data_IF_860349942369
#
_entry.id   IF_860349942369
#
_cell.length_a   1.000
_cell.length_b   1.000
_cell.length_c   1.000
_cell.angle_alpha   90.00
_cell.angle_beta   90.00
_cell.angle_gamma   90.00
#
_symmetry.space_group_name_H-M   'P 1'
#
loop_
_entity.id
_entity.type
_entity.pdbx_description
1 polymer ?
#
# COMPACT_ATOMS: atom_id res chain seq x y z
N UNK A 1 -32.87 -21.58 2.39
CA UNK A 1 -31.13 -21.88 1.50
C UNK A 1 -30.31 -20.45 1.98
N UNK A 2 -29.77 -20.41 3.71
CA UNK A 2 -28.87 -19.64 3.89
C UNK A 2 -27.96 -18.47 3.06
N UNK A 3 -27.74 -17.68 2.51
CA UNK A 3 -26.42 -17.13 1.89
C UNK A 3 -25.81 -17.23 3.22
N UNK A 4 -24.42 -17.37 2.39
CA UNK A 4 -22.74 -17.62 2.91
C UNK A 4 -22.94 -16.08 3.61
N UNK A 5 -21.93 -15.75 4.58
CA UNK A 5 -21.60 -14.43 4.86
C UNK A 5 -20.92 -13.48 3.84
N UNK A 6 -21.31 -12.58 3.42
CA UNK A 6 -20.42 -12.09 2.10
C UNK A 6 -19.71 -11.34 3.14
N UNK A 7 -18.20 -11.63 3.55
CA UNK A 7 -17.06 -11.18 4.08
C UNK A 7 -16.57 -9.82 2.48
N UNK A 8 -17.38 -9.04 2.56
CA UNK A 8 -16.91 -8.15 1.74
C UNK A 8 -15.97 -6.92 2.51
N UNK A 9 -14.76 -7.27 1.86
CA UNK A 9 -13.71 -6.77 2.60
C UNK A 9 -13.88 -5.00 2.39
N UNK A 10 -13.68 -4.01 2.91
CA UNK A 10 -13.63 -2.43 2.15
C UNK A 10 -12.27 -1.76 2.64
N UNK A 11 -12.59 -0.61 2.64
CA UNK A 11 -11.28 0.58 2.58
C UNK A 11 -10.68 0.44 4.44
N UNK A 12 -11.43 0.41 4.75
CA UNK A 12 -10.63 -0.02 6.05
C UNK A 12 -10.00 -0.68 6.67
N UNK A 13 -10.24 -1.91 5.78
CA UNK A 13 -9.13 -3.35 5.77
C UNK A 13 -7.86 -2.94 4.82
N UNK A 14 -8.47 -2.42 3.60
CA UNK A 14 -7.02 -2.04 2.84
C UNK A 14 -6.30 -1.05 3.92
N UNK A 15 -7.07 0.09 4.23
CA UNK A 15 -6.08 0.73 4.88
C UNK A 15 -5.19 0.45 6.16
N UNK A 16 -5.79 -0.74 6.76
CA UNK A 16 -5.35 -1.56 8.01
C UNK A 16 -4.07 -2.61 7.73
N UNK A 17 -4.71 -3.08 6.89
CA UNK A 17 -3.18 -3.82 5.71
C UNK A 17 -2.32 -3.05 5.90
N UNK A 18 -2.11 -2.02 4.81
CA UNK A 18 -1.51 -0.99 4.55
C UNK A 18 -0.68 -0.46 5.40
N UNK A 19 -0.98 0.23 6.61
CA UNK A 19 -0.38 0.61 7.73
C UNK A 19 0.63 -0.28 8.11
N UNK A 20 0.37 -1.73 8.14
CA UNK A 20 1.63 -2.71 8.82
C UNK A 20 2.50 -2.42 7.85
N UNK A 21 2.43 -2.56 6.21
CA UNK A 21 3.19 -3.02 5.36
C UNK A 21 4.44 -1.25 5.16
N UNK A 22 3.83 -0.57 5.02
CA UNK A 22 4.04 1.29 4.61
C UNK A 22 5.34 1.70 5.97
N UNK A 23 4.54 1.13 7.09
CA UNK A 23 4.88 1.88 8.35
C UNK A 23 4.36 3.08 9.12
N UNK A 24 3.55 3.79 8.16
CA UNK A 24 2.52 4.80 8.25
C UNK A 24 1.38 4.68 8.60
N UNK A 25 0.92 5.46 10.03
CA UNK A 25 -0.18 5.46 10.81
C UNK A 25 -1.51 5.21 9.77
N UNK A 26 -2.42 5.07 10.14
CA UNK A 26 -4.02 5.29 9.29
C UNK A 26 -4.07 6.65 9.66
N UNK A 27 -4.02 7.63 10.53
CA UNK A 27 -4.18 9.02 10.14
C UNK A 27 -3.38 9.83 8.91
N UNK A 28 -2.59 9.34 8.76
CA UNK A 28 -1.63 9.61 7.74
C UNK A 28 -1.81 9.10 6.17
N UNK A 29 -2.27 7.79 6.22
CA UNK A 29 -2.59 7.10 5.21
C UNK A 29 -3.55 7.87 4.54
N UNK A 30 -5.10 7.91 5.36
CA UNK A 30 -6.33 8.51 5.12
C UNK A 30 -5.79 9.81 4.72
N UNK A 31 -4.98 10.57 5.60
CA UNK A 31 -4.53 12.39 5.23
C UNK A 31 -3.95 12.30 3.51
N UNK A 32 -3.55 11.46 3.24
CA UNK A 32 -3.03 11.41 1.95
C UNK A 32 -4.13 11.90 0.71
N UNK A 33 -5.50 11.71 0.73
CA UNK A 33 -7.02 11.42 0.48
C UNK A 33 -6.92 10.50 -0.60
N UNK A 34 -6.17 9.70 -0.55
CA UNK A 34 -5.38 8.13 -2.04
C UNK A 34 -6.19 7.09 -1.51
N UNK A 35 -6.93 6.88 -0.58
CA UNK A 35 -6.90 5.44 0.35
C UNK A 35 -8.28 5.16 -0.81
N UNK A 36 -9.13 5.87 -0.98
CA UNK A 36 -10.02 5.41 -2.20
C UNK A 36 -10.24 5.14 -3.33
N UNK A 37 -8.86 6.13 -4.42
CA UNK A 37 -8.39 5.53 -5.56
C UNK A 37 -7.40 4.26 -5.31
N UNK A 38 -6.61 4.09 -4.60
CA UNK A 38 -5.64 2.82 -4.46
C UNK A 38 -6.78 1.82 -3.88
N UNK A 39 -7.72 1.46 -3.21
CA UNK A 39 -8.68 0.55 -2.88
C UNK A 39 -9.16 0.59 -3.84
N UNK A 40 -9.62 1.15 -4.88
CA UNK A 40 -10.64 1.00 -5.78
C UNK A 40 -9.50 0.36 -7.32
N UNK A 41 -8.83 1.16 -7.53
CA UNK A 41 -7.37 -0.02 -8.12
C UNK A 41 -7.11 -1.24 -8.01
N UNK A 42 -7.00 -1.83 -6.24
CA UNK A 42 -6.60 -2.80 -5.62
C UNK A 42 -7.57 -3.69 -6.29
N UNK A 43 -8.70 -3.73 -6.12
CA UNK A 43 -9.96 -4.32 -6.01
C UNK A 43 -10.32 -4.66 -7.50
N UNK A 44 -10.22 -3.74 -8.12
CA UNK A 44 -10.21 -4.14 -9.42
C UNK A 44 -9.07 -4.93 -10.43
N UNK A 45 -7.85 -5.11 -9.95
CA UNK A 45 -7.15 -5.97 -10.18
C UNK A 45 -7.02 -7.44 -9.78
N UNK A 46 -7.21 -7.65 -8.23
CA UNK A 46 -6.97 -8.76 -7.86
C UNK A 46 -8.27 -9.27 -7.32
N UNK A 47 -8.66 -10.56 -7.96
CA UNK A 47 -9.72 -11.45 -7.65
C UNK A 47 -10.14 -11.30 -6.80
N UNK A 48 -11.37 -11.67 -6.00
CA UNK A 48 -12.23 -11.88 -4.84
C UNK A 48 -11.72 -13.06 -3.86
N UNK A 49 -11.29 -13.92 -4.66
CA UNK A 49 -11.31 -14.84 -3.73
C UNK A 49 -9.68 -15.44 -3.01
N UNK A 50 -8.83 -13.82 -3.93
CA UNK A 50 -7.25 -13.88 -3.49
C UNK A 50 -7.33 -12.25 -2.41
N UNK A 51 -8.32 -11.33 -2.62
CA UNK A 51 -8.53 -10.49 -1.82
C UNK A 51 -8.89 -10.93 -0.47
N UNK A 52 -9.91 -12.19 -0.35
CA UNK A 52 -10.49 -12.82 1.18
C UNK A 52 -8.89 -13.43 1.74
N UNK A 53 -8.01 -14.12 0.77
CA UNK A 53 -6.63 -14.45 1.45
C UNK A 53 -5.77 -13.50 2.14
N UNK A 54 -5.64 -12.45 1.15
CA UNK A 54 -4.84 -11.50 1.75
C UNK A 54 -5.63 -10.58 2.91
N UNK A 55 -6.86 -10.55 3.05
CA UNK A 55 -6.87 -9.43 4.23
C UNK A 55 -7.46 -10.57 5.54
N UNK A 56 -7.66 -11.89 5.25
CA UNK A 56 -7.44 -12.84 6.17
C UNK A 56 -6.25 -12.94 7.39
N UNK A 57 -5.27 -12.08 6.54
CA UNK A 57 -4.48 -12.08 7.11
C UNK A 57 -4.29 -11.06 8.32
N UNK A 58 -4.84 -9.91 8.05
CA UNK A 58 -4.22 -8.80 8.13
C UNK A 58 -5.35 -8.43 10.37
N UNK A 59 -6.36 -9.07 10.68
CA UNK A 59 -6.74 -8.96 11.80
C UNK A 59 -5.87 -10.09 12.84
N UNK A 60 -5.09 -11.13 12.35
CA UNK A 60 -3.81 -11.20 13.21
C UNK A 60 -2.74 -10.46 13.17
N UNK A 61 -2.41 -9.98 12.42
CA UNK A 61 -1.00 -8.58 12.13
C UNK A 61 -1.38 -7.54 13.35
N UNK A 62 -2.68 -7.30 13.58
CA UNK A 62 -3.35 -6.32 13.80
C UNK A 62 -2.83 -7.27 15.51
N UNK A 63 -3.56 -7.85 16.22
CA UNK A 63 -3.24 -8.49 17.61
C UNK A 63 -1.77 -8.83 17.65
N UNK A 64 -0.53 -9.17 17.18
CA UNK A 64 0.46 -9.38 17.25
C UNK A 64 1.25 -7.77 17.43
N UNK A 65 0.28 -6.38 16.71
CA UNK A 65 1.48 -5.33 16.93
C UNK A 65 1.29 -4.84 18.33
N UNK A 66 0.17 -5.22 19.25
CA UNK A 66 0.00 -4.21 20.35
C UNK A 66 1.09 -5.45 20.92
N UNK A 67 1.16 -6.93 21.15
CA UNK A 67 2.09 -7.91 21.50
C UNK A 67 3.20 -7.78 21.23
N UNK A 68 4.08 -7.75 20.05
CA UNK A 68 5.79 -8.45 19.70
C UNK A 68 5.78 -7.45 18.68
N UNK A 69 6.33 -6.39 18.25
CA UNK A 69 6.47 -5.98 16.78
C UNK A 69 7.56 -6.68 15.91
N UNK A 70 8.56 -7.86 16.41
CA UNK A 70 9.26 -8.20 15.96
C UNK A 70 8.36 -9.40 15.41
N UNK A 71 7.65 -10.36 16.17
CA UNK A 71 6.55 -11.17 15.35
C UNK A 71 5.82 -10.69 14.36
N UNK A 72 5.29 -9.10 14.04
CA UNK A 72 4.98 -8.73 13.55
C UNK A 72 5.86 -9.04 11.70
N UNK A 73 6.65 -8.68 11.92
CA UNK A 73 7.72 -8.19 10.70
C UNK A 73 7.67 -9.83 10.31
N UNK A 74 8.14 -10.41 11.42
CA UNK A 74 8.73 -11.97 10.81
C UNK A 74 6.99 -13.17 10.33
N UNK A 75 5.47 -12.15 10.17
CA UNK A 75 4.40 -12.48 9.90
C UNK A 75 4.24 -11.95 8.41
N UNK A 76 4.61 -10.54 8.57
CA UNK A 76 4.77 -9.88 7.18
C UNK A 76 5.61 -10.52 5.98
N UNK A 77 6.88 -10.80 6.46
CA UNK A 77 8.02 -11.92 5.68
C UNK A 77 7.62 -13.08 5.39
N UNK A 78 6.95 -13.92 6.15
CA UNK A 78 6.84 -15.25 6.09
C UNK A 78 5.62 -15.37 4.64
N UNK A 79 4.43 -14.50 5.68
CA UNK A 79 2.75 -14.38 4.64
C UNK A 79 2.96 -14.14 3.96
N UNK A 80 3.21 -12.59 3.49
CA UNK A 80 2.94 -11.63 2.45
C UNK A 80 4.18 -11.66 1.51
N UNK A 81 5.66 -11.00 2.35
CA UNK A 81 6.77 -10.69 1.59
C UNK A 81 7.32 -12.09 0.77
N UNK A 82 7.08 -13.34 1.28
CA UNK A 82 8.09 -14.50 0.52
C UNK A 82 7.07 -15.42 0.24
N UNK A 83 5.45 -15.30 0.08
CA UNK A 83 4.21 -16.16 -0.73
C UNK A 83 4.02 -15.79 -2.38
N UNK A 84 4.57 -16.70 -3.11
CA UNK A 84 4.38 -16.38 -4.45
C UNK A 84 2.90 -15.88 -5.12
N UNK A 85 2.15 -15.95 -4.21
CA UNK A 85 0.92 -15.13 -4.65
C UNK A 85 0.52 -14.12 -4.10
N UNK A 86 0.83 -13.87 -2.80
CA UNK A 86 0.01 -12.56 -1.85
C UNK A 86 1.56 -11.69 -2.29
N UNK A 87 3.14 -12.01 -2.30
CA UNK A 87 4.31 -11.16 -2.03
C UNK A 87 3.96 -10.11 -3.41
N UNK A 88 3.90 -10.74 -4.02
CA UNK A 88 3.57 -9.31 -5.74
C UNK A 88 2.61 -8.50 -5.11
N UNK A 89 1.92 -8.89 -4.55
CA UNK A 89 0.22 -7.89 -4.28
C UNK A 89 1.02 -6.90 -3.09
N UNK A 90 1.05 -7.59 -2.21
CA UNK A 90 2.21 -6.64 -1.22
C UNK A 90 3.10 -5.88 -1.61
N UNK A 91 3.70 -5.83 -2.31
CA UNK A 91 5.36 -5.36 -3.08
C UNK A 91 4.62 -4.14 -4.13
N UNK A 92 3.51 -4.50 -4.58
CA UNK A 92 2.53 -3.53 -5.63
C UNK A 92 2.15 -2.63 -4.68
N UNK A 93 1.69 -2.92 -3.64
CA UNK A 93 0.35 -1.94 -2.39
C UNK A 93 1.42 -0.71 -2.03
N UNK A 94 2.83 -1.66 -1.73
CA UNK A 94 4.01 -0.85 -1.16
C UNK A 94 4.50 0.42 -2.16
N UNK A 95 4.13 -0.14 -3.38
CA UNK A 95 5.03 0.83 -4.63
C UNK A 95 3.75 1.68 -4.72
N UNK A 96 2.41 1.34 -4.54
CA UNK A 96 1.32 2.00 -4.76
C UNK A 96 1.40 3.44 -3.98
N UNK A 97 1.26 2.79 -2.90
CA UNK A 97 1.25 4.08 -1.28
C UNK A 97 2.55 5.04 -1.65
N UNK A 98 3.79 4.27 -1.92
CA UNK A 98 5.15 5.25 -2.05
C UNK A 98 5.23 6.25 -3.47
N UNK A 99 4.88 5.36 -4.23
CA UNK A 99 5.01 6.45 -6.10
C UNK A 99 3.92 6.90 -6.45
N UNK A 100 2.67 6.85 -5.94
CA UNK A 100 1.63 7.12 -6.48
C UNK A 100 1.06 6.42 -7.52
N UNK A 101 1.77 5.32 -8.00
CA UNK A 101 1.55 4.79 -9.18
C UNK A 101 1.28 2.97 -9.05
N UNK A 102 0.64 2.65 -10.04
CA UNK A 102 0.17 1.37 -10.33
C UNK A 102 1.52 0.53 -10.78
N UNK A 103 1.56 -0.54 -10.36
CA UNK A 103 3.09 -1.46 -10.53
C UNK A 103 2.33 -2.41 -11.22
N UNK A 104 2.56 -2.41 -12.42
CA UNK A 104 1.52 -4.37 -13.20
C UNK A 104 2.36 -5.73 -12.42
N UNK A 105 1.29 -6.93 -11.64
CA UNK A 105 2.23 -7.87 -11.70
C UNK A 105 3.04 -8.74 -11.92
N UNK A 106 3.85 -9.27 -11.65
CA UNK A 106 4.64 -10.18 -12.32
C UNK A 106 3.48 -10.77 -13.66
N UNK A 107 4.46 -11.61 -14.60
CA UNK A 107 3.54 -12.54 -15.76
C UNK A 107 3.30 -13.50 -15.40
N UNK A 108 4.06 -14.07 -14.26
CA UNK A 108 4.12 -15.60 -13.87
C UNK A 108 2.95 -15.42 -12.50
N UNK A 109 2.33 -14.35 -11.96
CA UNK A 109 1.44 -14.09 -11.55
C UNK A 109 0.30 -14.21 -11.86
N UNK A 110 0.60 -13.58 -13.19
CA UNK A 110 -0.82 -13.76 -14.01
C UNK A 110 -1.19 -14.23 -14.72
N UNK A 111 -0.28 -15.68 -15.02
CA UNK A 111 -0.39 -16.90 -15.41
C UNK A 111 -1.16 -17.72 -15.07
N UNK A 112 -0.79 -17.68 -13.39
CA UNK A 112 -1.47 -18.67 -12.22
C UNK A 112 -2.59 -17.87 -11.53
N UNK A 113 -2.80 -16.93 -11.54
CA UNK A 113 -3.77 -16.53 -10.66
C UNK A 113 -4.90 -15.37 -11.34
N UNK A 114 -4.72 -15.39 -12.66
CA UNK A 114 -5.47 -14.41 -13.30
C UNK A 114 -4.88 -13.18 -14.16
N UNK A 115 -5.29 -12.52 -14.94
CA UNK A 115 -4.74 -11.34 -15.49
C UNK A 115 -5.70 -10.29 -15.45
N UNK A 116 -6.04 -9.22 -15.42
CA UNK A 116 -6.85 -8.36 -15.34
C UNK A 116 -7.01 -7.06 -16.25
N UNK A 117 -7.31 -6.37 -17.33
CA UNK A 117 -7.43 -5.70 -18.23
C UNK A 117 -7.49 -4.04 -17.08
N UNK A 118 -7.21 -4.31 -15.98
CA UNK A 118 -6.86 -3.01 -14.85
C UNK A 118 -5.46 -2.96 -14.61
N UNK A 119 -5.16 -4.08 -14.60
CA UNK A 119 -3.26 -4.51 -14.43
C UNK A 119 -2.33 -4.10 -15.10
N UNK A 120 -2.19 -2.44 -15.39
CA UNK A 120 -1.51 -1.57 -16.24
C UNK A 120 -0.78 -0.67 -15.78
N UNK A 121 0.18 -0.42 -16.35
CA UNK A 121 1.45 0.88 -14.96
C UNK A 121 1.08 2.01 -15.47
N UNK A 122 0.67 2.80 -14.39
CA UNK A 122 0.17 4.13 -14.35
C UNK A 122 -0.10 4.93 -13.36
N UNK A 123 0.46 6.17 -13.47
CA UNK A 123 0.20 7.20 -12.17
C UNK A 123 -1.33 7.75 -11.83
N UNK A 124 -1.71 7.21 -10.70
CA UNK A 124 -3.35 6.80 -10.61
C UNK A 124 -3.97 8.03 -10.65
N UNK A 125 -3.12 9.30 -10.37
CA UNK A 125 -3.86 10.46 -10.11
C UNK A 125 -3.13 11.64 -10.07
N UNK A 126 -3.44 12.80 -10.61
CA UNK A 126 -2.14 13.81 -10.25
C UNK A 126 -2.43 14.17 -8.58
N UNK A 127 -3.10 13.69 -7.94
CA UNK A 127 -2.86 13.82 -6.20
C UNK A 127 -2.09 12.71 -5.71
N UNK A 128 -2.01 11.50 -5.98
CA UNK A 128 -1.38 10.34 -6.08
C UNK A 128 0.19 10.77 -6.36
N UNK A 129 0.51 11.35 -7.43
CA UNK A 129 1.48 11.49 -7.46
C UNK A 129 2.19 13.09 -6.11
N UNK A 130 1.52 13.81 -6.08
CA UNK A 130 1.55 14.65 -4.63
C UNK A 130 1.94 14.29 -3.39
N UNK A 131 0.79 13.33 -2.86
CA UNK A 131 1.05 12.42 -1.78
C UNK A 131 1.73 11.27 -1.88
N UNK A 132 2.46 10.96 -2.55
CA UNK A 132 3.10 9.22 -2.51
C UNK A 132 4.12 9.64 -1.50
N UNK A 133 4.09 8.66 -0.30
CA UNK A 133 4.98 8.61 0.56
C UNK A 133 6.55 8.70 0.51
N UNK A 134 7.24 8.70 -0.98
CA UNK A 134 8.37 8.30 -1.08
C UNK A 134 8.51 9.96 -0.75
N UNK A 135 7.72 10.68 -0.82
CA UNK A 135 8.50 12.30 -0.65
C UNK A 135 8.48 12.53 0.83
N UNK A 136 7.66 12.15 1.59
CA UNK A 136 7.90 12.21 2.93
C UNK A 136 9.09 11.46 3.62
N UNK A 137 9.16 10.47 3.19
CA UNK A 137 10.15 9.34 3.44
C UNK A 137 11.26 9.74 3.56
N UNK A 138 11.61 10.66 2.25
CA UNK A 138 12.97 11.12 1.74
C UNK A 138 13.29 12.55 2.60
N UNK A 139 12.09 13.11 2.88
CA UNK A 139 12.21 14.84 3.62
C UNK A 139 11.93 15.33 2.68
N UNK A 140 11.55 15.43 1.39
CA UNK A 140 11.13 16.42 0.57
C UNK A 140 9.89 16.33 -0.34
N UNK A 141 9.69 17.21 -1.74
CA UNK A 141 8.18 17.68 -1.57
C UNK A 141 8.16 17.25 -2.97
N UNK A 142 6.59 17.14 -3.36
CA UNK A 142 6.66 16.39 -4.97
C UNK A 142 7.44 18.27 -5.84
N UNK A 143 7.42 17.05 -6.45
CA UNK A 143 8.19 18.41 -8.18
C UNK A 143 7.58 19.08 -8.23
N UNK A 144 6.99 20.53 -9.00
CA UNK A 144 6.48 21.24 -9.87
C UNK A 144 5.02 21.06 -9.32
N UNK A 145 5.06 20.95 -7.76
CA UNK A 145 3.88 20.74 -7.30
C UNK A 145 3.38 21.38 -5.53
N UNK A 146 4.52 21.03 -4.65
CA UNK A 146 4.55 21.74 -3.69
C UNK A 146 6.40 22.72 -3.73
N UNK A 147 6.36 23.97 -4.05
CA UNK A 147 7.57 24.82 -4.27
C UNK A 147 8.02 25.08 -2.87
N UNK A 148 9.35 24.57 -2.53
CA UNK A 148 9.95 25.39 -1.55
C UNK A 148 10.29 26.46 -1.41
N UNK A 149 10.44 27.50 -0.68
CA UNK A 149 10.07 29.00 -0.93
C UNK A 149 11.89 29.26 -1.21
N UNK A 150 11.74 30.32 -2.35
CA UNK A 150 12.72 30.70 -3.22
C UNK A 150 14.08 30.88 -1.95
N UNK A 151 15.30 30.32 -2.21
CA UNK A 151 16.25 30.75 -1.33
C UNK A 151 16.72 28.89 -0.65
N UNK A 152 15.69 28.36 -0.13
CA UNK A 152 15.43 27.02 0.55
C UNK A 152 16.71 25.76 0.41
N UNK A 153 17.53 25.81 -1.03
CA UNK A 153 18.66 25.11 -1.28
C UNK A 153 19.71 26.05 -0.85
N UNK A 154 19.79 26.93 -0.09
CA UNK A 154 21.03 27.52 0.45
C UNK A 154 21.42 27.00 1.99
N UNK A 155 20.28 25.91 2.11
CA UNK A 155 20.58 25.88 3.75
C UNK A 155 20.83 24.28 4.02
N UNK A 156 21.15 24.07 4.73
CA UNK A 156 22.05 22.65 5.30
C UNK A 156 20.79 21.87 5.35
N UNK A 157 20.72 20.17 5.04
CA UNK A 157 19.69 19.83 5.02
C UNK A 157 19.40 19.40 6.85
N UNK A 158 18.40 19.31 7.42
CA UNK A 158 17.85 19.23 8.58
C UNK A 158 18.38 17.55 8.97
N UNK A 159 19.27 17.96 10.21
CA UNK A 159 19.96 16.53 10.59
C UNK A 159 18.58 15.56 10.52
N UNK A 160 18.80 14.11 10.04
CA UNK A 160 17.11 13.09 10.15
C UNK A 160 17.35 12.51 11.52
N UNK A 161 16.06 12.98 11.72
CA UNK A 161 15.52 12.69 12.92
C UNK A 161 15.76 11.09 13.99
N UNK A 162 16.43 10.81 14.80
CA UNK A 162 15.97 9.53 15.60
C UNK A 162 14.87 9.98 16.50
#
# INVERSE_FOLDING_TARGET
MMTAPEFEYGIDDFVAISTVLTGYSRAELFGTGCADEYWHQFRRVVPDHILIEFFNGAAKLERLQETDPQAVALEIRSRYLSSEKLGPLARTLIQLWYLGQWVPLPPSWRSRFGASRFDVARVISVLAYKEGLVWDAIGAHPMGAKQQGFGSWAEAPPKGGV
#
